data_IF_456611920214
#
_entry.id   IF_456611920214
#
_cell.length_a   1.000
_cell.length_b   1.000
_cell.length_c   1.000
_cell.angle_alpha   90.00
_cell.angle_beta   90.00
_cell.angle_gamma   90.00
#
_symmetry.space_group_name_H-M   'P 1'
#
loop_
_entity.id
_entity.type
_entity.pdbx_description
1 polymer ?
#
# COMPACT_ATOMS: atom_id res chain seq x y z
N UNK A 1 -0.79 28.76 3.89
CA UNK A 1 -0.92 27.67 4.19
C UNK A 1 -1.02 26.88 5.45
N UNK A 2 0.04 26.38 5.08
CA UNK A 2 0.95 25.54 6.88
C UNK A 2 2.61 25.52 6.83
N UNK A 3 2.60 25.70 7.95
CA UNK A 3 4.19 25.15 8.40
C UNK A 3 4.28 24.05 8.82
N UNK A 4 5.22 22.92 8.49
CA UNK A 4 5.57 21.55 8.36
C UNK A 4 7.08 22.11 8.97
N UNK A 5 7.55 21.85 10.25
CA UNK A 5 9.11 21.73 10.78
C UNK A 5 9.87 20.43 10.76
N UNK A 6 10.55 20.62 10.25
CA UNK A 6 11.83 19.54 10.26
C UNK A 6 12.97 19.57 11.08
N UNK A 7 13.51 18.78 11.22
CA UNK A 7 14.60 18.53 12.43
C UNK A 7 15.76 19.49 12.41
N UNK A 8 16.17 20.06 11.26
CA UNK A 8 17.39 20.37 10.51
C UNK A 8 18.57 19.32 10.84
N UNK A 9 19.12 19.51 9.59
CA UNK A 9 20.54 18.94 9.73
C UNK A 9 21.62 19.54 10.73
N UNK A 10 21.16 20.86 11.43
CA UNK A 10 21.93 21.36 12.42
C UNK A 10 21.73 21.18 13.71
N UNK A 11 20.50 20.80 14.17
CA UNK A 11 20.08 20.34 14.97
C UNK A 11 18.61 21.56 15.38
N UNK A 12 18.68 22.68 14.62
CA UNK A 12 17.63 24.04 15.25
C UNK A 12 16.86 23.01 14.31
N UNK A 13 15.07 23.38 14.36
CA UNK A 13 14.21 22.64 13.52
C UNK A 13 14.00 23.99 12.75
N UNK A 14 13.27 23.74 11.53
CA UNK A 14 13.27 25.03 10.21
C UNK A 14 11.69 24.38 9.63
N UNK A 15 11.20 25.54 10.05
CA UNK A 15 9.74 25.68 9.40
C UNK A 15 9.20 25.72 7.82
N UNK A 16 9.14 25.15 6.84
CA UNK A 16 8.76 24.71 5.83
C UNK A 16 7.72 25.32 5.24
N UNK A 17 7.46 26.11 4.74
CA UNK A 17 6.16 27.27 4.64
C UNK A 17 5.86 26.43 2.88
N UNK A 18 4.49 25.62 3.35
CA UNK A 18 3.57 25.28 2.41
C UNK A 18 2.28 26.13 1.86
N UNK A 19 2.40 26.55 0.67
CA UNK A 19 1.49 27.39 0.19
C UNK A 19 -0.08 26.32 -0.30
N UNK A 20 -0.74 27.11 -0.77
CA UNK A 20 -2.46 26.81 -1.14
C UNK A 20 -2.08 26.32 -2.22
N UNK A 21 -1.58 26.44 -3.54
CA UNK A 21 -1.52 26.11 -4.55
C UNK A 21 -0.33 25.18 -4.38
N UNK A 22 0.63 24.71 -4.09
CA UNK A 22 1.39 23.59 -4.06
C UNK A 22 0.52 22.52 -2.86
N UNK A 23 -0.04 22.26 -2.38
CA UNK A 23 -1.06 21.60 -1.57
C UNK A 23 -2.19 20.96 -2.74
N UNK A 24 -2.77 21.91 -3.36
CA UNK A 24 -3.80 21.71 -4.63
C UNK A 24 -3.19 21.05 -5.54
N UNK A 25 -1.83 21.51 -5.93
CA UNK A 25 -1.27 20.91 -7.57
C UNK A 25 -0.78 19.43 -6.83
N UNK A 26 -0.51 19.02 -5.34
CA UNK A 26 -0.06 17.88 -5.37
C UNK A 26 -1.28 16.76 -5.13
N UNK A 27 -2.39 17.31 -4.88
CA UNK A 27 -3.68 16.91 -4.43
C UNK A 27 -4.68 16.31 -5.65
N UNK A 28 -3.97 17.04 -7.04
CA UNK A 28 -4.94 17.18 -8.27
C UNK A 28 -3.74 16.14 -8.94
N UNK A 29 -2.64 16.07 -8.86
CA UNK A 29 -1.95 14.90 -9.37
C UNK A 29 -2.05 13.29 -8.82
N UNK A 30 -1.77 13.61 -7.44
CA UNK A 30 -2.67 12.49 -6.77
C UNK A 30 -3.63 11.83 -7.30
N UNK A 31 -5.04 12.49 -7.17
CA UNK A 31 -6.23 12.66 -8.11
C UNK A 31 -6.48 11.76 -9.15
N UNK A 32 -5.40 12.05 -9.93
CA UNK A 32 -5.27 12.05 -11.23
C UNK A 32 -4.77 9.99 -11.39
N UNK A 33 -3.74 10.24 -10.28
CA UNK A 33 -3.11 8.47 -10.27
C UNK A 33 -4.36 7.85 -9.43
N UNK A 34 -5.05 7.66 -8.84
CA UNK A 34 -6.50 7.48 -7.80
C UNK A 34 -7.32 6.89 -8.63
N UNK A 35 -7.75 8.05 -9.68
CA UNK A 35 -8.85 7.96 -10.26
C UNK A 35 -9.05 6.78 -10.77
N UNK A 36 -8.49 5.78 -11.57
CA UNK A 36 -8.38 4.53 -12.07
C UNK A 36 -8.68 3.60 -10.84
N UNK A 37 -8.41 3.68 -9.31
CA UNK A 37 -8.75 3.18 -8.39
C UNK A 37 -10.23 2.73 -7.86
N UNK A 38 -10.38 4.56 -8.16
CA UNK A 38 -11.97 4.98 -7.38
C UNK A 38 -12.83 5.26 -8.27
N UNK A 39 -13.50 3.85 -8.70
CA UNK A 39 -14.34 3.62 -9.69
C UNK A 39 -15.77 4.00 -9.18
N UNK A 40 -16.55 3.68 -8.79
CA UNK A 40 -18.06 3.85 -8.27
C UNK A 40 -18.32 4.05 -6.81
N UNK A 41 -17.46 3.62 -5.93
CA UNK A 41 -17.89 3.36 -4.27
C UNK A 41 -16.53 4.69 -3.95
N UNK A 42 -16.86 5.39 -3.04
CA UNK A 42 -16.24 6.59 -2.26
C UNK A 42 -14.81 5.50 -1.22
N UNK A 43 -13.62 6.28 -2.04
CA UNK A 43 -12.38 5.64 -1.39
C UNK A 43 -12.50 5.43 0.27
N UNK A 44 -11.75 4.40 0.90
CA UNK A 44 -11.79 4.28 2.23
C UNK A 44 -10.59 4.27 2.52
N UNK A 45 -10.06 4.62 3.51
CA UNK A 45 -8.27 4.97 3.93
C UNK A 45 -8.40 4.98 5.30
N UNK A 46 -7.37 4.39 5.64
CA UNK A 46 -6.87 3.71 7.19
C UNK A 46 -5.82 5.13 7.76
N UNK A 47 -6.01 6.25 7.97
CA UNK A 47 -4.63 7.59 8.42
C UNK A 47 -4.06 6.87 9.99
N UNK A 48 -2.78 6.49 9.49
CA UNK A 48 -2.06 5.61 10.92
C UNK A 48 -0.28 6.48 11.05
N UNK A 49 -0.21 7.39 9.82
CA UNK A 49 1.37 8.43 10.09
C UNK A 49 0.89 9.61 10.65
N UNK A 50 1.91 9.75 11.42
CA UNK A 50 1.70 11.43 12.16
C UNK A 50 1.23 11.93 11.16
N UNK A 51 0.79 13.19 11.06
CA UNK A 51 -0.49 13.71 10.53
C UNK A 51 0.96 15.46 10.94
N UNK A 52 2.24 15.33 11.07
CA UNK A 52 3.06 16.29 11.54
C UNK A 52 3.84 16.02 10.55
N UNK A 53 3.60 15.09 9.83
CA UNK A 53 5.50 14.75 8.77
C UNK A 53 4.18 14.77 6.78
N UNK A 54 4.77 15.87 6.36
CA UNK A 54 4.02 16.13 5.09
C UNK A 54 3.55 15.45 4.31
N UNK A 55 4.29 13.82 4.35
CA UNK A 55 3.59 12.92 3.28
C UNK A 55 1.88 12.56 3.74
N UNK A 56 1.90 12.52 5.16
CA UNK A 56 0.01 11.80 5.93
C UNK A 56 -0.50 13.03 5.93
N UNK A 57 0.19 14.61 5.87
CA UNK A 57 -0.10 15.89 5.92
C UNK A 57 -0.81 16.43 4.58
N UNK A 58 -0.03 15.76 3.65
CA UNK A 58 -0.50 15.63 2.17
C UNK A 58 -1.96 14.77 1.76
N UNK A 59 -1.59 13.46 2.02
CA UNK A 59 -2.71 12.86 1.58
C UNK A 59 -4.19 12.97 2.63
N UNK A 60 -4.03 13.66 3.85
CA UNK A 60 -5.18 14.27 4.60
C UNK A 60 -6.19 15.30 3.39
N UNK A 61 -5.19 15.97 2.79
CA UNK A 61 -5.88 17.05 2.25
C UNK A 61 -6.16 15.99 0.25
N UNK A 62 -6.04 15.08 -0.13
CA UNK A 62 -6.09 14.30 -0.97
C UNK A 62 -7.56 13.50 -0.71
N UNK A 63 -7.77 13.08 0.48
CA UNK A 63 -8.87 12.50 1.46
C UNK A 63 -9.77 13.52 1.26
N UNK A 64 -10.17 14.45 1.79
CA UNK A 64 -10.72 15.62 1.45
C UNK A 64 -11.22 15.86 0.06
N UNK A 65 -10.26 15.99 -1.00
CA UNK A 65 -10.47 15.99 -2.51
C UNK A 65 -11.45 15.19 -3.09
N UNK A 66 -10.90 13.69 -2.66
CA UNK A 66 -12.01 12.24 -3.06
C UNK A 66 -13.11 12.18 -2.42
N UNK A 67 -13.42 12.85 -1.26
CA UNK A 67 -14.70 12.77 -0.49
C UNK A 67 -14.95 11.52 -0.02
N UNK A 68 -13.45 11.28 0.16
CA UNK A 68 -13.29 9.61 0.96
C UNK A 68 -13.78 9.49 2.51
N UNK A 69 -13.74 8.36 2.78
CA UNK A 69 -14.40 7.79 4.40
C UNK A 69 -12.87 7.57 4.46
N UNK A 70 -12.84 8.04 5.85
CA UNK A 70 -11.63 8.04 6.61
C UNK A 70 -11.85 7.37 8.16
N UNK A 71 -10.42 6.89 8.19
CA UNK A 71 -10.33 6.01 9.70
C UNK A 71 -9.59 6.76 10.08
N UNK A 72 -8.93 6.45 11.56
CA UNK A 72 -7.56 7.00 11.87
C UNK A 72 -7.23 5.88 12.85
N UNK A 73 -6.18 5.15 12.95
CA UNK A 73 -5.70 4.02 13.56
C UNK A 73 -5.31 4.78 15.11
N UNK A 74 -5.75 3.70 16.06
CA UNK A 74 -5.86 3.87 17.80
C UNK A 74 -4.24 4.08 17.84
N UNK A 75 -3.40 3.04 17.00
CA UNK A 75 -2.09 3.02 17.41
C UNK A 75 -1.49 1.85 16.35
N UNK A 76 -0.12 2.21 16.85
CA UNK A 76 0.66 0.78 15.55
C UNK A 76 0.33 -0.67 16.17
N UNK A 77 0.06 -0.71 17.02
CA UNK A 77 -0.15 -2.42 17.94
C UNK A 77 -1.06 -2.77 17.51
N UNK A 78 -2.65 -1.37 17.36
CA UNK A 78 -3.82 -1.79 16.72
C UNK A 78 -4.03 -1.52 15.56
N UNK A 79 -3.06 -1.72 14.71
CA UNK A 79 -3.41 -1.14 13.40
C UNK A 79 -3.90 -2.19 12.44
N UNK A 80 -3.71 -3.94 12.82
CA UNK A 80 -4.29 -4.92 12.40
C UNK A 80 -5.70 -5.16 12.46
N UNK A 81 -6.27 -5.09 13.67
CA UNK A 81 -7.09 -4.88 14.07
C UNK A 81 -8.18 -3.61 13.62
N UNK A 82 -7.82 -2.30 13.71
CA UNK A 82 -8.68 -1.53 12.97
C UNK A 82 -8.86 -1.72 11.17
N UNK A 83 -7.55 -2.30 10.54
CA UNK A 83 -7.71 -2.71 9.44
C UNK A 83 -8.86 -3.43 8.98
N UNK A 84 -9.05 -4.61 9.63
CA UNK A 84 -10.26 -5.06 10.16
C UNK A 84 -11.81 -4.87 9.95
N UNK A 85 -11.84 -3.56 10.85
CA UNK A 85 -12.75 -3.13 10.89
C UNK A 85 -13.25 -1.65 9.97
N UNK A 86 -12.10 -0.80 9.29
CA UNK A 86 -12.00 -0.15 8.38
C UNK A 86 -12.05 -0.49 6.97
N UNK A 87 -11.70 -1.91 6.85
CA UNK A 87 -11.78 -2.51 5.89
C UNK A 87 -11.48 -1.73 4.50
N UNK A 88 -10.60 -0.94 4.29
CA UNK A 88 -9.55 0.26 3.51
C UNK A 88 -9.38 -0.43 2.10
N UNK A 89 -9.82 0.92 0.89
CA UNK A 89 -9.23 0.59 -0.34
C UNK A 89 -8.13 0.83 -0.37
N UNK A 90 -7.61 1.98 0.19
CA UNK A 90 -6.64 2.38 -0.12
C UNK A 90 -5.74 2.76 1.20
N UNK A 91 -4.52 2.26 0.95
CA UNK A 91 -3.77 2.47 2.74
C UNK A 91 -2.35 3.42 2.04
N UNK A 92 -2.15 4.50 2.69
CA UNK A 92 -0.15 5.07 2.83
C UNK A 92 0.07 4.40 3.68
N UNK A 93 1.74 4.61 3.21
CA UNK A 93 2.56 3.76 4.13
C UNK A 93 4.02 4.47 3.58
N UNK A 94 5.06 4.20 4.04
CA UNK A 94 6.53 4.23 4.33
C UNK A 94 7.30 3.36 3.82
N UNK A 95 8.07 3.45 2.98
CA UNK A 95 9.33 2.54 2.83
C UNK A 95 9.38 1.15 3.40
N UNK A 96 9.64 1.54 5.03
CA UNK A 96 9.85 1.36 6.05
C UNK A 96 8.72 0.13 6.43
N UNK A 97 7.74 0.27 6.54
CA UNK A 97 6.23 -0.38 6.35
C UNK A 97 6.51 -1.60 5.31
N UNK A 98 6.89 -1.82 3.99
CA UNK A 98 6.90 -2.52 2.86
C UNK A 98 7.93 -3.80 3.43
N UNK A 99 9.39 -3.13 4.12
CA UNK A 99 10.28 -3.59 4.49
C UNK A 99 9.91 -4.45 5.31
N UNK A 100 9.54 -4.44 6.68
CA UNK A 100 8.90 -4.83 7.69
C UNK A 100 7.96 -5.98 7.21
N UNK A 101 7.04 -5.35 6.30
CA UNK A 101 5.54 -6.42 5.76
C UNK A 101 6.54 -7.55 4.91
N UNK A 102 7.06 -7.27 3.92
CA UNK A 102 7.93 -8.09 2.98
C UNK A 102 8.92 -9.53 4.03
N UNK A 103 9.33 -8.72 4.85
CA UNK A 103 10.39 -9.49 5.66
C UNK A 103 9.62 -10.50 6.49
N UNK A 104 8.41 -10.23 7.22
CA UNK A 104 7.34 -10.98 7.81
C UNK A 104 6.67 -11.84 6.87
N UNK A 105 6.41 -11.36 5.59
CA UNK A 105 5.50 -12.33 4.77
C UNK A 105 7.09 -13.49 4.42
N UNK A 106 8.06 -13.05 4.16
CA UNK A 106 9.29 -13.52 3.80
C UNK A 106 9.61 -15.29 4.51
N UNK A 107 9.50 -14.59 5.83
CA UNK A 107 10.33 -15.72 6.92
C UNK A 107 8.52 -16.69 6.93
N UNK A 108 7.40 -16.34 6.39
CA UNK A 108 6.17 -17.01 6.83
C UNK A 108 6.25 -18.03 5.85
N UNK A 109 6.63 -17.45 4.42
CA UNK A 109 6.54 -18.26 3.48
C UNK A 109 7.81 -19.31 3.53
N UNK A 110 9.21 -18.85 3.61
CA UNK A 110 10.30 -19.87 3.66
C UNK A 110 10.08 -21.29 5.19
N UNK A 111 8.56 -20.76 5.94
CA UNK A 111 8.76 -21.71 6.62
C UNK A 111 7.98 -22.91 6.25
N UNK A 112 7.04 -22.64 5.19
CA UNK A 112 6.29 -23.26 4.27
C UNK A 112 7.11 -25.02 4.21
N UNK A 113 6.07 -26.17 3.69
CA UNK A 113 6.91 -26.96 2.97
C UNK A 113 5.73 -27.84 2.31
N UNK A 114 6.32 -28.77 1.43
CA UNK A 114 5.59 -29.81 0.33
C UNK A 114 4.56 -28.56 -0.49
N UNK A 115 3.79 -29.42 -0.73
CA UNK A 115 2.55 -28.88 -1.36
C UNK A 115 2.51 -26.57 -0.98
N UNK A 116 2.13 -26.71 -0.07
CA UNK A 116 1.95 -24.99 0.14
C UNK A 116 3.42 -24.28 -0.55
N UNK A 117 4.61 -24.83 -0.04
CA UNK A 117 5.73 -24.15 -0.67
C UNK A 117 5.66 -24.08 -1.92
N UNK A 118 5.47 -25.22 -2.60
CA UNK A 118 5.44 -25.16 -4.44
C UNK A 118 4.13 -23.85 -5.07
N UNK A 119 2.71 -24.31 -3.84
CA UNK A 119 2.01 -23.19 -4.42
C UNK A 119 2.46 -21.57 -4.44
N UNK A 120 3.47 -21.34 -3.28
CA UNK A 120 3.75 -19.81 -3.04
C UNK A 120 4.78 -19.54 -3.87
N UNK A 121 5.41 -20.05 -4.39
CA UNK A 121 6.72 -19.67 -5.44
C UNK A 121 5.99 -20.27 -6.63
N UNK A 122 4.75 -20.69 -6.66
CA UNK A 122 3.97 -20.50 -7.80
C UNK A 122 3.49 -19.49 -8.09
N UNK A 123 2.99 -18.95 -6.88
CA UNK A 123 2.65 -17.69 -7.07
C UNK A 123 3.46 -16.22 -7.28
N UNK A 124 3.95 -16.21 -6.34
CA UNK A 124 5.02 -15.47 -6.95
C UNK A 124 5.86 -15.64 -8.24
N UNK A 125 6.24 -16.33 -8.55
CA UNK A 125 6.50 -16.58 -10.38
C UNK A 125 5.66 -15.99 -11.28
N UNK A 126 4.07 -16.97 -10.98
CA UNK A 126 2.72 -16.19 -12.37
C UNK A 126 2.93 -14.78 -11.66
N UNK A 127 2.79 -14.55 -10.56
CA UNK A 127 2.81 -13.01 -9.85
C UNK A 127 3.47 -11.76 -11.24
N UNK A 128 4.78 -12.42 -10.79
CA UNK A 128 5.47 -11.33 -11.61
C UNK A 128 5.75 -11.24 -12.87
N UNK A 129 5.25 -13.11 -13.29
CA UNK A 129 5.09 -13.12 -14.83
C UNK A 129 3.76 -12.05 -15.55
N UNK A 130 3.55 -12.32 -14.52
CA UNK A 130 1.96 -10.67 -15.06
C UNK A 130 2.22 -9.67 -14.88
N UNK A 131 2.81 -9.18 -14.05
CA UNK A 131 3.61 -7.49 -14.09
C UNK A 131 4.36 -7.45 -15.22
N UNK A 132 4.67 -8.36 -15.64
CA UNK A 132 5.76 -8.54 -16.79
C UNK A 132 5.16 -8.19 -18.11
N UNK A 133 3.41 -8.39 -18.11
CA UNK A 133 2.63 -8.42 -18.70
C UNK A 133 3.06 -9.87 -20.15
N UNK A 134 3.79 -10.70 -19.71
CA UNK A 134 3.99 -11.79 -20.59
C UNK A 134 2.73 -12.60 -20.38
N UNK A 135 2.26 -13.43 -21.41
CA UNK A 135 1.20 -14.51 -21.55
C UNK A 135 1.39 -15.66 -20.84
N UNK A 136 0.29 -15.59 -19.88
CA UNK A 136 0.14 -17.56 -19.06
C UNK A 136 -0.20 -18.41 -20.77
N UNK A 137 0.20 -19.59 -20.48
CA UNK A 137 0.01 -20.95 -21.18
C UNK A 137 -1.58 -21.67 -20.07
N UNK A 138 -1.95 -22.25 -20.78
CA UNK A 138 -3.33 -22.71 -20.43
C UNK A 138 -2.78 -23.16 -19.19
N UNK A 139 -2.01 -24.09 -18.72
CA UNK A 139 -1.82 -24.95 -17.48
C UNK A 139 -1.32 -23.80 -16.52
N UNK A 140 -0.48 -22.85 -16.58
CA UNK A 140 -0.23 -21.51 -15.73
C UNK A 140 -1.29 -20.75 -15.67
N UNK A 141 -2.23 -20.84 -16.38
CA UNK A 141 -3.99 -20.05 -15.95
C UNK A 141 -4.46 -20.46 -14.66
N UNK A 142 -4.38 -22.19 -15.10
CA UNK A 142 -5.47 -22.92 -14.18
C UNK A 142 -4.43 -23.03 -12.74
N UNK A 143 -3.05 -22.92 -12.64
CA UNK A 143 -2.41 -23.08 -11.17
C UNK A 143 -2.75 -21.29 -10.75
N UNK A 144 -2.27 -20.26 -11.22
CA UNK A 144 -2.94 -18.69 -11.13
C UNK A 144 -3.77 -18.53 -10.56
N UNK A 145 -5.08 -19.31 -11.27
CA UNK A 145 -6.43 -19.51 -10.18
C UNK A 145 -5.76 -19.72 -9.27
N UNK A 146 -5.77 -21.20 -8.59
CA UNK A 146 -5.57 -21.65 -7.70
C UNK A 146 -4.83 -20.51 -6.48
N UNK A 147 -3.07 -20.15 -7.21
CA UNK A 147 -2.81 -19.15 -6.63
C UNK A 147 -3.85 -17.88 -6.02
N UNK A 148 -4.72 -17.86 -6.86
CA UNK A 148 -5.54 -16.19 -6.36
C UNK A 148 -6.27 -16.78 -5.11
N UNK A 149 -7.34 -17.64 -4.83
CA UNK A 149 -7.78 -18.02 -4.07
C UNK A 149 -6.88 -18.77 -2.83
N UNK A 150 -6.33 -19.65 -3.08
CA UNK A 150 -5.38 -20.05 -1.77
C UNK A 150 -4.59 -19.05 -0.84
N UNK A 151 -3.86 -18.29 -1.90
CA UNK A 151 -2.51 -17.43 -1.56
C UNK A 151 -2.96 -15.85 -1.40
N UNK A 152 -3.69 -15.42 -2.38
CA UNK A 152 -3.53 -13.79 -2.53
C UNK A 152 -4.96 -13.58 -1.90
N UNK A 153 -5.64 -14.00 -2.20
CA UNK A 153 -7.15 -13.86 -1.56
C UNK A 153 -6.54 -14.11 -0.25
N UNK A 154 -6.23 -14.69 0.62
CA UNK A 154 -5.67 -15.14 1.66
C UNK A 154 -5.01 -14.21 2.66
N UNK A 155 -4.12 -13.53 1.99
CA UNK A 155 -3.05 -12.20 2.46
C UNK A 155 -3.64 -11.10 2.64
N UNK A 156 -5.00 -10.49 1.08
CA UNK A 156 -6.01 -9.43 0.79
C UNK A 156 -6.65 -9.85 2.05
N UNK A 157 -7.15 -10.28 2.53
CA UNK A 157 -8.14 -10.51 3.52
C UNK A 157 -7.50 -10.20 5.01
N UNK A 158 -6.09 -10.03 5.15
CA UNK A 158 -5.99 -10.22 6.44
C UNK A 158 -5.61 -8.17 6.45
N UNK A 159 -5.90 -7.55 5.00
CA UNK A 159 -5.71 -6.02 5.08
C UNK A 159 -7.27 -5.87 4.56
N UNK A 160 -8.19 -6.59 5.57
CA UNK A 160 -9.97 -6.04 5.55
C UNK A 160 -10.38 -6.64 3.96
N UNK A 161 -9.59 -7.17 2.72
CA UNK A 161 -9.95 -8.09 1.71
C UNK A 161 -10.52 -6.99 0.55
N UNK A 162 -10.24 -5.61 0.91
CA UNK A 162 -10.92 -4.52 -0.09
C UNK A 162 -9.95 -3.71 -0.63
N UNK A 163 -8.68 -4.16 -0.11
CA UNK A 163 -7.29 -3.24 -0.53
C UNK A 163 -6.72 -3.01 -2.07
N UNK A 164 -7.05 -2.19 -2.62
CA UNK A 164 -7.14 -1.45 -4.19
C UNK A 164 -5.41 -1.12 -4.37
N UNK A 165 -4.93 -0.71 -3.43
CA UNK A 165 -3.67 -0.58 -3.29
C UNK A 165 -2.84 0.07 -2.19
N UNK A 166 -1.99 -0.34 -2.08
CA UNK A 166 -0.81 0.91 -1.25
C UNK A 166 -0.07 1.98 -2.04
N UNK A 167 -0.18 2.87 -1.52
CA UNK A 167 0.40 4.32 -1.87
C UNK A 167 1.57 4.10 -0.98
N UNK A 168 3.03 3.93 -2.01
CA UNK A 168 3.83 4.21 -0.90
C UNK A 168 4.78 5.64 -1.17
N UNK A 169 4.88 6.26 -0.18
CA UNK A 169 5.70 7.54 0.20
C UNK A 169 6.78 7.99 1.18
N UNK A 170 6.77 9.48 0.96
CA UNK A 170 7.74 9.95 2.03
C UNK A 170 9.50 9.32 1.70
N UNK A 171 9.90 8.65 0.85
CA UNK A 171 10.96 7.88 0.44
C UNK A 171 10.61 7.03 -1.01
N UNK A 172 11.88 6.33 -1.34
CA UNK A 172 11.75 5.55 -2.08
C UNK A 172 11.72 3.88 -1.77
N UNK A 173 10.60 3.56 -2.47
CA UNK A 173 10.76 1.95 -2.16
C UNK A 173 11.25 1.24 -3.10
N UNK A 174 12.30 0.48 -2.03
CA UNK A 174 12.90 -0.86 -3.40
C UNK A 174 11.99 -1.37 -4.41
N UNK A 175 12.76 -1.47 -5.21
CA UNK A 175 11.58 -2.33 -6.63
C UNK A 175 11.37 -3.68 -6.32
N UNK A 176 12.51 -4.32 -5.77
CA UNK A 176 11.83 -6.10 -5.94
C UNK A 176 11.19 -6.11 -4.55
N UNK A 177 11.09 -5.54 -3.74
CA UNK A 177 9.68 -5.60 -2.86
C UNK A 177 8.63 -5.12 -3.11
N UNK A 178 8.61 -3.83 -3.69
CA UNK A 178 6.92 -3.39 -4.89
C UNK A 178 6.31 -4.84 -5.45
N UNK A 179 7.61 -5.21 -6.23
CA UNK A 179 7.38 -6.46 -7.40
C UNK A 179 6.47 -7.66 -6.42
N UNK A 180 7.53 -7.60 -5.40
CA UNK A 180 6.53 -9.34 -4.57
C UNK A 180 5.38 -8.93 -4.22
N UNK A 181 5.30 -7.91 -3.43
CA UNK A 181 3.91 -7.50 -2.93
C UNK A 181 2.96 -7.46 -4.25
N UNK A 182 3.61 -6.96 -5.05
CA UNK A 182 2.49 -7.39 -6.47
C UNK A 182 2.33 -8.34 -6.65
N UNK A 183 3.01 -9.06 -6.91
CA UNK A 183 3.25 -10.51 -6.92
C UNK A 183 2.28 -11.28 -6.48
N UNK A 184 2.25 -11.28 -5.40
CA UNK A 184 1.38 -11.44 -4.27
C UNK A 184 0.20 -11.41 -3.66
N UNK A 185 -0.42 -9.90 -4.64
CA UNK A 185 -1.97 -9.80 -4.72
C UNK A 185 -1.69 -8.62 -3.67
N UNK A 186 -0.78 -7.94 -3.04
CA UNK A 186 -0.65 -6.77 -2.42
C UNK A 186 -0.79 -5.52 -3.31
N UNK A 187 -1.11 -4.65 -4.48
CA UNK A 187 -0.91 -4.01 -5.22
C UNK A 187 -0.61 -2.37 -4.36
N UNK A 188 0.75 -2.32 -4.96
CA UNK A 188 1.42 -1.26 -4.19
C UNK A 188 2.14 -0.58 -5.75
N UNK A 189 1.58 0.80 -5.25
CA UNK A 189 2.10 1.88 -6.15
C UNK A 189 3.17 2.99 -5.50
N UNK A 190 4.14 3.34 -6.18
CA UNK A 190 5.04 4.30 -5.71
C UNK A 190 4.85 5.99 -6.97
#
# INVERSE_FOLDING_TARGET
ACIIYTSGTTGNPKGVMLSHGGILSNCEGAQEILKSLIKKDPAVFLTWLPLSHSYEHTVQYVQILLGAKVFYAESLEKLLPNVAIAKPTIMTAVPRFYQNLYSKIFINFSKQKGFKKKLIESTIMLGTKNLDKKKLNFKEKIINFFCEILVRRKIKNQFGGKLKAFVSGGGALDQKIGEFLNSIGLPTLQ
#
